data_IF_999398233018
#
_entry.id   IF_999398233018
#
_cell.length_a   1.000
_cell.length_b   1.000
_cell.length_c   1.000
_cell.angle_alpha   90.00
_cell.angle_beta   90.00
_cell.angle_gamma   90.00
#
_symmetry.space_group_name_H-M   'P 1'
#
loop_
_entity.id
_entity.type
_entity.pdbx_description
1 polymer ?
#
# COMPACT_ATOMS: atom_id res chain seq x y z
N UNK A 1 -7.61 28.35 -35.04
CA UNK A 1 -7.04 29.42 -33.97
C UNK A 1 -7.30 30.59 -33.68
N UNK A 2 -8.48 31.10 -33.07
CA UNK A 2 -8.41 32.75 -32.67
C UNK A 2 -7.00 33.26 -32.91
N UNK A 3 -6.19 33.13 -31.79
CA UNK A 3 -5.07 33.58 -31.62
C UNK A 3 -4.16 33.88 -33.01
N UNK A 4 -4.64 32.95 -34.44
CA UNK A 4 -3.71 33.27 -35.50
C UNK A 4 -4.90 34.25 -36.32
N UNK A 5 -6.04 34.20 -35.90
CA UNK A 5 -6.74 35.25 -37.06
C UNK A 5 -6.86 36.65 -36.36
N UNK A 6 -6.60 36.90 -34.96
CA UNK A 6 -5.91 38.15 -34.49
C UNK A 6 -4.47 38.44 -35.05
N UNK A 7 -3.59 37.29 -35.46
CA UNK A 7 -2.16 37.95 -35.50
C UNK A 7 -2.15 38.53 -37.04
N UNK A 8 -2.76 37.55 -38.03
CA UNK A 8 -2.96 38.01 -39.21
C UNK A 8 -3.62 38.92 -39.87
N UNK A 9 -4.61 39.56 -39.47
CA UNK A 9 -5.27 40.77 -39.63
C UNK A 9 -5.47 41.86 -38.81
N UNK A 10 -4.82 41.51 -37.56
CA UNK A 10 -5.11 43.33 -36.75
C UNK A 10 -3.43 43.73 -36.86
N UNK A 11 -4.06 44.99 -37.21
CA UNK A 11 -2.32 45.66 -37.05
C UNK A 11 -1.67 45.23 -35.37
N UNK A 12 -0.62 45.49 -34.85
CA UNK A 12 -0.02 45.64 -33.74
C UNK A 12 -0.65 46.34 -32.26
N UNK A 13 -1.46 47.77 -32.99
CA UNK A 13 -1.90 48.85 -31.98
C UNK A 13 -3.22 48.44 -32.21
N UNK A 14 -4.18 47.29 -32.40
CA UNK A 14 -5.12 47.04 -32.23
C UNK A 14 -5.17 45.79 -31.84
N UNK A 15 -4.09 44.82 -31.55
CA UNK A 15 -3.73 43.67 -30.98
C UNK A 15 -4.28 43.29 -29.57
N UNK A 16 -4.16 44.28 -28.58
CA UNK A 16 -3.91 44.73 -27.25
C UNK A 16 -5.34 45.31 -26.77
N UNK A 17 -6.22 45.57 -27.73
CA UNK A 17 -7.38 46.03 -27.56
C UNK A 17 -8.47 44.63 -27.66
N UNK A 18 -7.99 44.23 -29.03
CA UNK A 18 -8.59 43.21 -29.68
C UNK A 18 -8.36 41.51 -28.39
N UNK A 19 -7.81 41.57 -27.55
CA UNK A 19 -7.27 40.57 -26.74
C UNK A 19 -8.14 40.90 -25.08
N UNK A 20 -8.14 42.07 -25.66
CA UNK A 20 -9.61 42.12 -23.51
C UNK A 20 -10.71 41.98 -24.57
N UNK A 21 -10.72 42.12 -25.79
CA UNK A 21 -12.54 41.79 -26.62
C UNK A 21 -12.94 40.08 -25.99
N UNK A 22 -14.09 39.60 -25.71
CA UNK A 22 -14.79 38.39 -25.48
C UNK A 22 -14.35 37.63 -26.68
N UNK A 23 -13.78 36.39 -26.84
CA UNK A 23 -13.60 35.34 -28.12
C UNK A 23 -15.13 35.29 -28.79
N UNK A 24 -15.29 35.37 -30.00
CA UNK A 24 -16.33 35.43 -30.56
C UNK A 24 -17.09 34.41 -30.24
N UNK A 25 -18.49 34.05 -30.45
CA UNK A 25 -19.45 33.11 -29.56
C UNK A 25 -19.02 31.83 -30.08
N UNK A 26 -19.00 31.63 -31.31
CA UNK A 26 -18.15 29.81 -32.12
C UNK A 26 -17.24 29.05 -31.25
N UNK A 27 -15.98 30.52 -30.60
CA UNK A 27 -14.68 30.03 -30.39
C UNK A 27 -14.71 29.55 -29.07
N UNK A 28 -15.84 30.41 -28.12
CA UNK A 28 -16.06 30.20 -26.95
C UNK A 28 -16.49 28.70 -26.53
N UNK A 29 -17.81 28.42 -27.40
CA UNK A 29 -17.67 26.85 -27.51
C UNK A 29 -16.64 25.73 -27.26
N UNK A 30 -15.83 26.21 -27.73
CA UNK A 30 -14.61 25.54 -28.33
C UNK A 30 -13.79 25.18 -27.42
N UNK A 31 -14.03 26.31 -26.34
CA UNK A 31 -13.11 26.63 -25.28
C UNK A 31 -13.67 25.77 -24.51
N UNK A 32 -15.06 26.40 -23.79
CA UNK A 32 -16.01 25.29 -22.96
C UNK A 32 -15.90 23.53 -23.42
N UNK A 33 -15.69 23.05 -24.38
CA UNK A 33 -15.19 22.10 -24.94
C UNK A 33 -13.95 21.27 -24.56
N UNK A 34 -12.72 22.26 -24.54
CA UNK A 34 -11.28 21.71 -24.18
C UNK A 34 -11.18 21.43 -22.66
N UNK A 35 -12.22 22.26 -22.11
CA UNK A 35 -12.18 22.10 -20.61
C UNK A 35 -12.85 21.32 -20.04
N UNK A 36 -14.16 20.80 -20.64
CA UNK A 36 -14.53 19.39 -20.15
C UNK A 36 -14.39 18.23 -19.87
N UNK A 37 -13.87 17.59 -20.87
CA UNK A 37 -12.32 16.70 -20.92
C UNK A 37 -11.89 16.68 -20.67
N UNK A 38 -10.53 17.57 -19.93
CA UNK A 38 -9.56 17.99 -19.22
C UNK A 38 -10.36 17.96 -17.67
N UNK A 39 -11.21 18.73 -17.33
CA UNK A 39 -11.52 18.10 -15.85
C UNK A 39 -11.97 17.50 -15.52
N UNK A 40 -12.67 16.37 -16.50
CA UNK A 40 -13.41 14.70 -16.36
C UNK A 40 -12.12 14.24 -16.19
N UNK A 41 -11.13 14.16 -17.05
CA UNK A 41 -9.85 13.43 -16.86
C UNK A 41 -9.18 13.40 -15.36
N UNK A 42 -8.65 15.02 -15.35
CA UNK A 42 -8.11 15.06 -13.82
C UNK A 42 -9.17 14.72 -12.90
N UNK A 43 -10.40 14.87 -12.73
CA UNK A 43 -11.28 13.89 -12.06
C UNK A 43 -11.38 12.32 -11.82
N UNK A 44 -10.84 12.12 -13.14
CA UNK A 44 -10.92 10.18 -12.56
C UNK A 44 -9.69 10.00 -12.20
N UNK A 45 -8.84 10.94 -12.82
CA UNK A 45 -7.05 10.60 -11.89
C UNK A 45 -7.16 10.49 -10.42
N UNK A 46 -8.07 11.51 -10.26
CA UNK A 46 -8.33 11.80 -8.41
C UNK A 46 -8.69 11.02 -8.08
N UNK A 47 -9.83 10.14 -8.55
CA UNK A 47 -10.45 9.22 -7.84
C UNK A 47 -10.02 8.17 -8.09
N UNK A 48 -8.91 7.90 -9.18
CA UNK A 48 -8.06 6.61 -9.02
C UNK A 48 -6.79 6.53 -8.37
N UNK A 49 -6.20 7.39 -7.99
CA UNK A 49 -5.83 7.73 -7.26
C UNK A 49 -6.35 7.44 -5.31
N UNK A 50 -7.22 8.05 -5.22
CA UNK A 50 -8.06 7.72 -3.94
C UNK A 50 -8.36 6.47 -3.60
N UNK A 51 -8.79 5.84 -4.96
CA UNK A 51 -8.64 4.42 -4.39
C UNK A 51 -7.92 3.91 -4.72
N UNK A 52 -6.24 3.66 -4.98
CA UNK A 52 -5.38 3.24 -5.25
C UNK A 52 -4.56 3.46 -3.28
N UNK A 53 -4.82 4.29 -2.67
CA UNK A 53 -4.78 4.76 -1.61
C UNK A 53 -5.46 4.31 -1.09
N UNK A 54 -6.84 4.11 -0.49
CA UNK A 54 -7.39 3.59 0.23
C UNK A 54 -7.04 1.87 0.08
N UNK A 55 -6.83 1.49 -1.09
CA UNK A 55 -6.34 0.07 -1.17
C UNK A 55 -4.82 -0.25 -0.38
N UNK A 56 -3.64 0.77 -0.66
CA UNK A 56 -2.35 0.58 0.13
C UNK A 56 -2.90 0.80 1.24
N UNK A 57 -3.21 1.77 1.78
CA UNK A 57 -3.88 1.51 3.68
C UNK A 57 -4.24 0.49 4.19
N UNK A 58 -5.59 -0.30 3.55
CA UNK A 58 -6.07 -1.56 4.11
C UNK A 58 -5.26 -2.64 3.73
N UNK A 59 -3.88 -2.93 3.16
CA UNK A 59 -2.75 -3.82 3.25
C UNK A 59 -1.96 -3.37 4.21
N UNK A 60 -1.74 -2.11 4.15
CA UNK A 60 -0.77 -1.44 5.47
C UNK A 60 -1.81 -1.96 7.11
N UNK A 61 -2.96 -1.73 6.92
CA UNK A 61 -3.59 -2.35 8.54
C UNK A 61 -3.65 -4.12 8.42
N UNK A 62 -3.76 -4.50 6.98
CA UNK A 62 -3.85 -6.14 7.16
C UNK A 62 -2.29 -6.68 7.27
N UNK A 63 -0.98 -5.99 7.30
CA UNK A 63 0.02 -5.82 7.78
C UNK A 63 0.51 -6.14 9.15
N UNK A 64 -0.23 -4.82 9.75
CA UNK A 64 -0.16 -5.03 11.71
C UNK A 64 -0.63 -5.84 11.99
N UNK A 65 -1.85 -6.25 11.30
CA UNK A 65 -2.58 -7.60 11.87
C UNK A 65 -2.19 -8.80 12.13
N UNK A 66 -1.12 -9.00 10.57
CA UNK A 66 -0.26 -10.26 10.38
C UNK A 66 1.14 -10.35 11.54
N UNK A 67 1.87 -8.72 11.80
CA UNK A 67 2.46 -8.85 12.60
C UNK A 67 2.14 -8.76 14.33
N UNK A 68 0.42 -8.81 14.76
CA UNK A 68 0.37 -9.25 16.30
C UNK A 68 -0.24 -10.54 16.18
N UNK A 69 -0.60 -11.11 14.85
CA UNK A 69 -0.89 -12.90 14.76
C UNK A 69 0.76 -13.45 15.04
N UNK A 70 1.96 -13.03 14.49
CA UNK A 70 3.18 -13.51 14.01
C UNK A 70 3.51 -13.55 15.80
N UNK A 71 3.49 -12.28 15.91
CA UNK A 71 4.04 -11.79 17.82
C UNK A 71 3.53 -13.34 19.14
N UNK A 72 1.80 -13.57 18.29
CA UNK A 72 1.17 -14.72 19.53
C UNK A 72 1.63 -15.43 19.02
N UNK A 73 1.58 -15.84 18.09
CA UNK A 73 2.34 -17.59 17.56
C UNK A 73 3.78 -17.51 18.34
N UNK A 74 4.87 -16.46 18.25
CA UNK A 74 5.78 -16.64 18.81
C UNK A 74 5.99 -16.67 20.56
N UNK A 75 5.11 -15.68 20.76
CA UNK A 75 4.79 -15.96 22.70
C UNK A 75 4.45 -17.85 22.74
N UNK A 76 3.53 -17.89 21.84
CA UNK A 76 2.56 -19.69 22.15
C UNK A 76 3.90 -20.57 22.33
N UNK A 77 5.02 -20.33 21.03
CA UNK A 77 6.46 -21.15 20.78
C UNK A 77 7.28 -21.50 21.97
N UNK A 78 7.31 -20.10 22.45
CA UNK A 78 8.04 -19.64 24.09
C UNK A 78 7.49 -20.22 25.03
N UNK A 79 6.44 -20.32 25.45
CA UNK A 79 5.74 -20.87 26.04
C UNK A 79 5.52 -22.37 26.09
N UNK A 80 5.37 -23.36 24.66
CA UNK A 80 5.65 -24.94 24.78
C UNK A 80 7.01 -25.12 24.77
N UNK A 81 8.23 -24.20 24.48
CA UNK A 81 9.62 -24.91 24.87
C UNK A 81 9.72 -25.06 26.15
N UNK A 82 9.14 -23.84 27.19
CA UNK A 82 9.43 -23.35 28.31
C UNK A 82 8.90 -24.63 29.41
N UNK A 83 7.64 -25.72 28.54
CA UNK A 83 6.77 -26.51 29.01
C UNK A 83 7.51 -28.15 28.66
N UNK A 84 8.18 -28.02 27.70
CA UNK A 84 8.73 -29.18 27.70
C UNK A 84 10.36 -29.26 27.78
N UNK A 85 10.97 -27.91 28.39
CA UNK A 85 11.75 -27.74 29.13
C UNK A 85 11.36 -28.41 30.81
N UNK A 86 10.23 -28.21 31.14
CA UNK A 86 10.26 -28.62 32.65
C UNK A 86 9.77 -30.58 32.69
N UNK A 87 9.15 -30.65 31.57
CA UNK A 87 8.57 -31.75 31.21
C UNK A 87 9.72 -32.77 31.70
N UNK A 88 10.74 -32.29 30.24
CA UNK A 88 12.40 -32.81 30.24
C UNK A 88 13.16 -33.13 31.79
N UNK A 89 13.27 -31.93 32.68
CA UNK A 89 13.94 -31.80 33.63
C UNK A 89 13.40 -33.03 34.76
N UNK A 90 11.66 -33.07 34.66
CA UNK A 90 11.15 -33.71 35.26
C UNK A 90 11.56 -35.13 34.86
N UNK A 91 11.41 -35.54 33.75
CA UNK A 91 11.73 -37.31 33.53
C UNK A 91 13.36 -37.44 33.53
N UNK A 92 13.96 -36.52 33.58
CA UNK A 92 15.65 -36.76 34.22
C UNK A 92 15.65 -36.92 35.72
N UNK A 93 14.89 -36.45 36.62
CA UNK A 93 14.95 -36.63 37.56
C UNK A 93 14.48 -37.89 38.39
N UNK A 94 13.13 -38.37 37.41
CA UNK A 94 12.22 -39.26 37.26
C UNK A 94 13.40 -40.61 37.25
N UNK A 95 14.62 -40.23 36.01
CA UNK A 95 15.22 -41.10 35.43
C UNK A 95 16.55 -41.51 36.22
N UNK A 96 17.20 -40.88 37.11
CA UNK A 96 18.01 -40.30 38.15
C UNK A 96 17.26 -41.24 39.26
N UNK A 97 16.20 -41.10 39.40
CA UNK A 97 15.57 -41.60 40.98
C UNK A 97 15.10 -43.17 40.96
N UNK A 98 15.25 -43.59 39.50
CA UNK A 98 14.56 -45.26 39.49
C UNK A 98 15.68 -45.72 39.04
N UNK A 99 17.17 -45.26 38.48
CA UNK A 99 18.36 -45.79 38.43
C UNK A 99 18.94 -46.40 36.92
N UNK A 100 17.70 -46.10 35.84
CA UNK A 100 17.36 -46.77 34.81
C UNK A 100 18.54 -46.39 34.08
N UNK A 101 19.06 -47.42 33.34
CA UNK A 101 20.14 -47.52 31.86
C UNK A 101 19.17 -46.35 31.33
N UNK A 102 20.10 -45.19 30.68
CA UNK A 102 20.01 -44.30 30.02
C UNK A 102 20.23 -45.37 28.27
N UNK A 103 18.85 -45.36 27.53
CA UNK A 103 18.70 -46.31 26.32
C UNK A 103 20.03 -45.82 25.18
N UNK A 104 21.23 -45.09 25.44
CA UNK A 104 21.97 -44.90 24.89
C UNK A 104 23.16 -46.13 24.71
N UNK A 105 23.23 -46.76 26.16
CA UNK A 105 24.27 -47.47 26.43
C UNK A 105 24.21 -49.25 26.21
N UNK A 106 22.47 -49.42 25.60
CA UNK A 106 22.51 -51.23 25.00
C UNK A 106 22.59 -50.80 23.83
N UNK A 107 22.47 -50.28 22.64
CA UNK A 107 22.99 -50.05 21.42
C UNK A 107 24.54 -50.05 21.08
N UNK A 108 25.26 -49.83 22.22
CA UNK A 108 26.29 -50.44 22.04
C UNK A 108 27.03 -51.43 22.33
N UNK A 109 26.45 -52.51 22.83
CA UNK A 109 26.78 -53.43 23.58
C UNK A 109 25.98 -54.59 22.97
N UNK A 110 25.31 -54.89 21.76
CA UNK A 110 24.85 -55.86 20.42
C UNK A 110 25.43 -55.24 19.25
#
# INVERSE_FOLDING_TARGET
MWGNHIKSNLFQSTLAEAIDQLPPTHVEKFLRLVHSPQQRHISNVKQSMNLALVVVQQYLEDYQLLYRDLETLRRHLEEQERQLKVHRSTLEAIHHELGLPTSRSERAAA
#
